data_IF_390758805162
#
_entry.id   IF_390758805162
#
_cell.length_a   1.000
_cell.length_b   1.000
_cell.length_c   1.000
_cell.angle_alpha   90.00
_cell.angle_beta   90.00
_cell.angle_gamma   90.00
#
_symmetry.space_group_name_H-M   'P 1'
#
loop_
_entity.id
_entity.type
_entity.pdbx_description
1 polymer ?
#
# COMPACT_ATOMS: atom_id res chain seq x y z
N UNK A 1 -34.51 -14.07 -2.28
CA UNK A 1 -33.08 -15.13 -2.78
C UNK A 1 -32.36 -13.68 -3.20
N UNK A 2 -32.18 -12.40 -3.01
CA UNK A 2 -31.13 -11.72 -3.21
C UNK A 2 -30.66 -11.14 -3.02
N UNK A 3 -30.56 -11.45 -1.46
CA UNK A 3 -29.77 -11.26 -0.37
C UNK A 3 -28.07 -10.99 -0.35
N UNK A 4 -27.38 -9.80 -0.02
CA UNK A 4 -25.62 -10.27 0.24
C UNK A 4 -25.84 -11.06 2.04
N UNK A 5 -24.73 -11.79 1.42
CA UNK A 5 -24.80 -12.49 3.01
C UNK A 5 -23.45 -11.88 3.44
N UNK A 6 -23.30 -11.61 4.94
CA UNK A 6 -21.75 -11.80 5.51
C UNK A 6 -21.49 -13.03 6.38
N UNK A 7 -21.03 -13.80 6.54
CA UNK A 7 -20.82 -15.21 6.72
C UNK A 7 -19.65 -14.61 8.06
N UNK A 8 -19.85 -14.74 9.19
CA UNK A 8 -19.05 -14.42 10.40
C UNK A 8 -18.44 -16.00 10.22
N UNK A 9 -16.91 -16.09 11.20
CA UNK A 9 -15.88 -17.04 10.74
C UNK A 9 -15.41 -17.41 12.80
N UNK A 10 -15.82 -16.83 13.20
CA UNK A 10 -15.41 -17.04 14.73
C UNK A 10 -15.35 -18.56 15.14
N UNK A 11 -14.14 -19.10 15.83
CA UNK A 11 -13.83 -20.33 16.55
C UNK A 11 -14.17 -21.01 15.60
N UNK A 12 -14.48 -20.92 13.68
CA UNK A 12 -14.32 -21.92 12.74
C UNK A 12 -13.24 -22.53 12.44
N UNK A 13 -13.20 -23.68 12.06
CA UNK A 13 -12.11 -23.92 11.05
C UNK A 13 -12.43 -23.91 9.38
N UNK A 14 -10.83 -24.36 8.41
CA UNK A 14 -11.36 -23.94 7.37
C UNK A 14 -12.99 -24.79 6.56
N UNK A 15 -12.91 -26.25 6.98
CA UNK A 15 -14.01 -27.25 6.69
C UNK A 15 -15.12 -26.91 6.83
N UNK A 16 -15.60 -26.51 8.15
CA UNK A 16 -16.59 -25.67 8.49
C UNK A 16 -17.16 -24.40 8.09
N UNK A 17 -16.22 -23.43 7.27
CA UNK A 17 -16.46 -22.53 6.42
C UNK A 17 -16.72 -22.91 5.10
N UNK A 18 -15.75 -24.04 4.49
CA UNK A 18 -16.36 -24.43 3.71
C UNK A 18 -17.73 -25.10 3.03
N UNK A 19 -18.52 -25.90 4.42
CA UNK A 19 -19.38 -26.40 4.21
C UNK A 19 -20.53 -25.70 4.32
N UNK A 20 -20.66 -24.22 4.96
CA UNK A 20 -21.46 -23.22 5.16
C UNK A 20 -21.67 -22.44 3.93
N UNK A 21 -20.67 -22.22 2.99
CA UNK A 21 -20.21 -22.69 1.69
C UNK A 21 -21.12 -22.71 0.79
N UNK A 22 -20.95 -23.83 0.39
CA UNK A 22 -21.96 -24.94 -0.25
C UNK A 22 -23.43 -25.13 0.14
N UNK A 23 -23.46 -24.78 1.43
CA UNK A 23 -25.52 -24.41 1.67
C UNK A 23 -25.80 -23.40 1.20
N UNK A 24 -24.79 -21.89 1.34
CA UNK A 24 -25.19 -20.88 0.93
C UNK A 24 -25.53 -20.90 -0.60
N UNK A 25 -24.59 -21.28 -1.19
CA UNK A 25 -24.95 -22.06 -3.16
C UNK A 25 -24.39 -20.42 -3.83
N UNK A 26 -24.48 -19.39 -3.34
CA UNK A 26 -24.19 -17.95 -3.93
C UNK A 26 -22.97 -17.25 -3.51
N UNK A 27 -22.10 -18.25 -3.24
CA UNK A 27 -20.32 -17.78 -3.43
C UNK A 27 -20.20 -16.62 -3.57
N UNK A 28 -20.58 -15.86 -4.50
CA UNK A 28 -20.20 -13.84 -5.45
C UNK A 28 -21.52 -13.37 -4.40
N UNK A 29 -21.97 -13.36 -3.46
CA UNK A 29 -23.39 -12.80 -3.11
C UNK A 29 -22.05 -11.84 -1.38
N UNK A 30 -21.52 -13.56 -1.36
CA UNK A 30 -21.21 -13.66 0.38
C UNK A 30 -19.79 -13.34 0.78
N UNK A 31 -19.88 -12.41 1.48
CA UNK A 31 -18.59 -11.23 2.32
C UNK A 31 -18.10 -12.41 3.41
N UNK A 32 -17.36 -13.08 3.10
CA UNK A 32 -16.57 -14.27 5.00
C UNK A 32 -16.18 -12.94 5.58
N UNK A 33 -16.53 -13.15 6.49
CA UNK A 33 -16.03 -12.05 7.94
C UNK A 33 -14.94 -12.40 8.65
N UNK A 34 -13.74 -12.39 8.71
CA UNK A 34 -12.68 -12.96 9.34
C UNK A 34 -13.00 -12.56 10.73
N UNK A 35 -12.92 -13.10 12.03
CA UNK A 35 -13.40 -12.45 13.37
C UNK A 35 -12.70 -13.60 14.46
N UNK A 36 -12.49 -13.19 15.90
CA UNK A 36 -11.87 -13.56 16.76
C UNK A 36 -13.08 -13.63 17.55
N UNK A 37 -12.77 -14.94 18.58
CA UNK A 37 -14.13 -14.81 19.04
C UNK A 37 -13.70 -14.19 21.04
N UNK A 38 -12.59 -13.96 21.27
CA UNK A 38 -12.49 -13.20 21.75
C UNK A 38 -12.98 -11.71 22.28
N UNK A 39 -13.56 -11.33 23.20
CA UNK A 39 -13.42 -9.87 23.57
C UNK A 39 -13.11 -9.35 24.95
N UNK A 40 -12.35 -8.21 24.95
CA UNK A 40 -11.57 -8.03 23.89
C UNK A 40 -10.84 -9.09 22.91
N UNK A 41 -10.82 -8.56 21.31
CA UNK A 41 -9.35 -9.91 20.91
C UNK A 41 -7.99 -9.05 21.19
N UNK A 42 -6.96 -9.75 21.75
CA UNK A 42 -5.94 -9.25 22.04
C UNK A 42 -4.99 -9.31 20.14
N UNK A 43 -4.00 -8.32 20.24
CA UNK A 43 -3.72 -7.67 18.88
C UNK A 43 -3.17 -8.93 17.87
N UNK A 44 -2.25 -9.97 18.62
CA UNK A 44 -1.53 -10.75 18.08
C UNK A 44 -2.24 -12.09 17.76
N UNK A 45 -3.75 -11.57 17.99
CA UNK A 45 -5.01 -13.19 17.64
C UNK A 45 -5.72 -12.64 16.47
N UNK A 46 -5.86 -11.38 16.38
CA UNK A 46 -6.50 -10.30 15.29
C UNK A 46 -6.36 -11.54 13.49
N UNK A 47 -4.74 -11.81 13.51
CA UNK A 47 -4.26 -12.78 12.45
C UNK A 47 -4.81 -11.63 10.92
N UNK A 48 -4.31 -10.75 10.19
CA UNK A 48 -4.78 -9.85 9.18
C UNK A 48 -4.64 -10.76 7.88
N UNK A 49 -3.55 -11.51 8.42
CA UNK A 49 -3.13 -12.59 6.80
C UNK A 49 -3.83 -13.37 6.90
N UNK A 50 -5.07 -14.11 7.79
CA UNK A 50 -6.32 -15.14 7.69
C UNK A 50 -7.33 -14.25 6.11
N UNK A 51 -7.32 -12.94 5.91
CA UNK A 51 -8.21 -12.50 5.18
C UNK A 51 -7.64 -12.82 3.63
N UNK A 52 -6.27 -12.46 3.51
CA UNK A 52 -6.39 -13.08 2.30
C UNK A 52 -5.83 -14.46 1.94
N UNK A 53 -5.73 -15.37 3.02
CA UNK A 53 -6.21 -16.62 2.36
C UNK A 53 -7.11 -16.88 2.65
N UNK A 54 -8.07 -16.30 3.45
CA UNK A 54 -9.60 -16.98 2.79
C UNK A 54 -10.00 -16.48 1.71
N UNK A 55 -9.27 -15.15 0.87
CA UNK A 55 -9.85 -14.82 -0.35
C UNK A 55 -9.20 -15.67 -1.49
N UNK A 56 -8.17 -16.47 -1.46
CA UNK A 56 -7.70 -17.34 -2.32
C UNK A 56 -8.15 -18.13 -1.99
N UNK A 57 -8.47 -18.82 -1.26
CA UNK A 57 -8.78 -20.29 -0.76
C UNK A 57 -10.30 -20.31 -1.36
N UNK A 58 -11.40 -19.33 -1.25
CA UNK A 58 -12.88 -19.54 -1.08
C UNK A 58 -13.32 -18.65 -2.59
N UNK A 59 -12.36 -17.43 -2.84
CA UNK A 59 -12.24 -16.75 -3.76
C UNK A 59 -14.07 -16.12 -4.28
N UNK A 60 -13.89 -15.88 -2.38
CA UNK A 60 -15.60 -14.65 -1.99
C UNK A 60 -14.71 -13.38 -1.66
N UNK A 61 -15.41 -12.39 -1.43
CA UNK A 61 -15.20 -11.26 -1.01
C UNK A 61 -14.64 -11.43 0.91
N UNK A 62 -14.25 -10.52 1.18
CA UNK A 62 -13.75 -10.24 2.81
C UNK A 62 -13.97 -9.41 3.17
N UNK A 63 -14.24 -9.47 4.73
CA UNK A 63 -14.41 -7.94 5.63
C UNK A 63 -13.84 -8.86 6.97
N UNK A 64 -13.53 -7.87 8.07
CA UNK A 64 -12.91 -8.25 9.03
C UNK A 64 -14.12 -7.65 10.40
N UNK A 65 -14.88 -8.80 10.88
CA UNK A 65 -15.45 -8.29 12.33
C UNK A 65 -14.52 -8.08 13.73
N UNK A 66 -14.19 -7.50 13.86
CA UNK A 66 -13.12 -6.86 14.73
C UNK A 66 -13.73 -6.58 16.19
N UNK A 67 -13.05 -7.48 17.02
CA UNK A 67 -13.66 -7.57 18.49
C UNK A 67 -12.71 -6.83 19.15
N UNK A 68 -11.24 -5.99 18.87
CA UNK A 68 -10.26 -5.77 19.54
C UNK A 68 -10.78 -4.26 20.04
N UNK A 69 -9.87 -2.96 20.29
CA UNK A 69 -10.00 -2.07 20.71
C UNK A 69 -9.37 -1.23 19.73
N UNK A 70 -8.41 -2.27 18.87
CA UNK A 70 -7.64 -0.96 17.72
C UNK A 70 -8.79 -0.24 17.17
N UNK A 71 -7.90 0.88 16.55
CA UNK A 71 -8.46 1.71 15.74
C UNK A 71 -7.44 1.42 14.79
N UNK A 72 -6.57 0.81 14.23
CA UNK A 72 -5.82 0.93 13.62
C UNK A 72 -6.06 -0.56 12.69
N UNK A 73 -6.10 -1.92 13.28
CA UNK A 73 -6.45 -3.02 12.49
C UNK A 73 -7.12 -3.01 11.69
N UNK A 74 -8.51 -2.12 11.58
CA UNK A 74 -9.31 -2.13 10.27
C UNK A 74 -8.49 -1.40 9.19
N UNK A 75 -7.81 0.00 9.28
CA UNK A 75 -7.32 0.16 8.32
C UNK A 75 -6.61 -0.68 7.51
N UNK A 76 -5.58 -1.89 8.48
CA UNK A 76 -5.09 -2.90 7.70
C UNK A 76 -5.46 -3.72 7.26
N UNK A 77 -6.64 -3.99 7.80
CA UNK A 77 -7.48 -5.03 6.73
C UNK A 77 -7.80 -4.57 5.74
N UNK A 78 -8.53 -3.16 5.43
CA UNK A 78 -8.82 -2.93 4.15
C UNK A 78 -7.72 -3.06 3.10
N UNK A 79 -6.62 -2.07 3.90
CA UNK A 79 -5.00 -2.05 3.19
C UNK A 79 -4.64 -4.02 2.62
N UNK A 80 -5.27 -5.02 2.62
CA UNK A 80 -5.11 -6.58 2.50
C UNK A 80 -6.65 -6.72 1.84
N UNK A 81 -7.59 -6.03 1.03
CA UNK A 81 -8.32 -5.93 0.85
C UNK A 81 -9.64 -5.94 1.13
N UNK A 82 -10.05 -6.32 2.27
CA UNK A 82 -11.29 -6.38 2.83
C UNK A 82 -12.31 -4.82 2.50
N UNK A 83 -13.42 -5.56 2.22
CA UNK A 83 -14.77 -4.84 1.69
C UNK A 83 -15.81 -4.13 3.13
N UNK A 84 -15.60 -5.01 3.65
CA UNK A 84 -16.48 -5.00 5.03
C UNK A 84 -15.76 -4.82 6.43
N UNK A 85 -16.21 -3.62 6.75
CA UNK A 85 -15.48 -3.61 8.85
C UNK A 85 -16.78 -3.87 9.40
N UNK A 86 -16.65 -4.54 10.02
CA UNK A 86 -17.56 -4.88 11.62
C UNK A 86 -17.04 -4.51 12.85
N UNK A 87 -17.60 -3.76 13.56
CA UNK A 87 -16.99 -3.42 14.98
C UNK A 87 -18.12 -2.78 15.69
N UNK A 88 -17.56 -3.38 17.33
CA UNK A 88 -18.51 -3.13 17.96
C UNK A 88 -18.55 -1.30 18.93
N UNK A 89 -19.61 -1.10 19.25
CA UNK A 89 -19.83 0.63 19.47
C UNK A 89 -20.23 0.78 20.73
N UNK A 90 -20.60 1.75 21.12
CA UNK A 90 -20.84 2.25 22.51
C UNK A 90 -20.47 3.53 22.41
N UNK A 91 -21.63 4.14 23.51
CA UNK A 91 -21.82 5.47 24.13
C UNK A 91 -20.48 5.43 25.30
N UNK A 92 -20.92 4.74 25.84
CA UNK A 92 -19.83 4.50 27.02
C UNK A 92 -19.44 2.83 27.53
N UNK A 93 -18.26 2.59 27.96
CA UNK A 93 -17.61 1.36 28.54
C UNK A 93 -18.10 1.28 29.69
N UNK A 94 -18.41 2.07 30.12
CA UNK A 94 -18.97 1.83 32.09
C UNK A 94 -20.50 1.59 32.08
N UNK A 95 -21.19 1.63 31.09
CA UNK A 95 -22.80 0.67 30.57
C UNK A 95 -22.49 -1.16 31.25
N UNK A 96 -24.13 -1.07 31.85
CA UNK A 96 -24.27 -2.46 31.99
C UNK A 96 -24.52 -3.27 30.93
N UNK A 97 -23.15 -4.34 30.17
CA UNK A 97 -23.72 -5.43 29.81
C UNK A 97 -22.31 -5.69 29.24
N UNK A 98 -22.11 -7.43 28.39
CA UNK A 98 -21.17 -7.59 28.34
C UNK A 98 -20.21 -7.30 27.15
N UNK A 99 -20.57 -6.35 26.43
CA UNK A 99 -19.94 -6.13 24.85
C UNK A 99 -19.22 -4.90 25.23
N UNK A 100 -19.90 -3.64 25.97
CA UNK A 100 -19.39 -2.41 26.42
C UNK A 100 -17.68 -2.11 25.97
N UNK A 101 -17.18 -3.24 27.18
CA UNK A 101 -15.67 -3.02 27.38
C UNK A 101 -15.10 -2.85 25.80
N UNK A 102 -15.39 -3.96 25.35
CA UNK A 102 -14.63 -4.24 23.75
C UNK A 102 -15.07 -3.14 22.60
N UNK A 103 -16.04 -2.47 22.74
CA UNK A 103 -16.44 -1.33 22.24
C UNK A 103 -15.97 0.07 21.96
N UNK A 104 -15.98 0.30 20.54
CA UNK A 104 -15.27 1.34 20.42
C UNK A 104 -16.62 2.78 21.22
N UNK A 105 -15.40 4.04 21.59
CA UNK A 105 -16.14 5.47 22.17
C UNK A 105 -16.69 5.92 20.66
N UNK A 106 -17.30 7.01 20.46
CA UNK A 106 -17.39 7.96 19.17
C UNK A 106 -16.46 8.46 18.86
N UNK A 107 -15.56 9.16 19.26
CA UNK A 107 -14.06 9.61 18.85
C UNK A 107 -13.45 7.97 18.70
N UNK A 108 -13.48 7.14 19.03
CA UNK A 108 -12.71 6.14 18.49
C UNK A 108 -13.00 5.78 16.89
N UNK A 109 -14.45 5.12 17.03
CA UNK A 109 -14.80 5.25 15.96
C UNK A 109 -14.64 6.01 14.90
N UNK A 110 -15.03 7.37 15.31
CA UNK A 110 -14.96 8.40 13.90
C UNK A 110 -13.20 8.44 13.48
N UNK A 111 -12.65 8.49 14.68
CA UNK A 111 -10.60 8.18 14.13
C UNK A 111 -10.76 7.23 13.28
N UNK A 112 -11.14 5.73 13.79
CA UNK A 112 -11.30 4.84 12.91
C UNK A 112 -11.84 4.39 11.45
N UNK A 113 -12.63 5.54 11.23
CA UNK A 113 -13.17 5.56 9.74
C UNK A 113 -12.41 6.64 9.27
N UNK A 114 -12.01 7.56 9.90
CA UNK A 114 -10.73 8.65 9.40
C UNK A 114 -10.05 7.93 8.70
N UNK A 115 -9.17 6.68 9.53
CA UNK A 115 -8.27 6.25 9.01
C UNK A 115 -8.03 5.46 7.89
N UNK A 116 -9.41 4.19 8.08
CA UNK A 116 -9.73 3.66 7.00
C UNK A 116 -10.27 4.86 5.32
N UNK A 117 -10.43 6.18 5.60
CA UNK A 117 -10.67 6.58 4.56
C UNK A 117 -9.28 7.60 3.67
N UNK A 118 -8.45 7.27 4.92
CA UNK A 118 -7.09 7.95 4.86
C UNK A 118 -6.06 6.68 3.86
N UNK A 119 -6.21 5.43 4.10
CA UNK A 119 -5.57 4.31 3.45
C UNK A 119 -6.45 3.94 2.23
N UNK A 120 -7.73 3.90 2.09
CA UNK A 120 -8.32 4.00 0.73
C UNK A 120 -7.68 4.43 -0.02
N UNK A 121 -7.67 5.93 0.32
CA UNK A 121 -7.21 7.19 -1.21
C UNK A 121 -5.38 6.44 -1.08
N UNK A 122 -4.54 6.18 -0.08
CA UNK A 122 -3.25 5.73 0.50
C UNK A 122 -3.11 4.84 -1.09
N UNK A 123 -3.70 3.54 -0.68
CA UNK A 123 -3.59 2.46 -1.93
C UNK A 123 -3.38 2.34 -3.87
N UNK A 124 -4.52 3.27 -3.86
CA UNK A 124 -4.17 3.98 -4.99
C UNK A 124 -4.60 2.69 -5.93
N UNK A 125 -3.80 2.55 -7.40
CA UNK A 125 -3.41 2.17 -8.12
C UNK A 125 -2.41 0.67 -7.94
N UNK A 126 -2.51 -0.36 -8.70
CA UNK A 126 -1.49 -1.56 -8.83
C UNK A 126 -0.58 -1.33 -10.26
N UNK A 127 0.36 0.01 -9.95
CA UNK A 127 0.94 0.55 -11.08
C UNK A 127 2.20 1.17 -10.30
N UNK A 128 3.09 1.25 -11.01
CA UNK A 128 4.10 2.42 -10.75
C UNK A 128 4.24 3.36 -11.93
N UNK A 129 3.72 4.46 -11.35
CA UNK A 129 4.29 5.45 -12.44
C UNK A 129 4.16 6.69 -11.72
N UNK A 130 4.86 7.93 -12.65
CA UNK A 130 5.39 9.28 -11.91
C UNK A 130 3.84 9.78 -11.99
N UNK A 131 3.55 10.61 -10.30
CA UNK A 131 3.17 11.25 -10.22
C UNK A 131 2.75 12.62 -10.13
N UNK A 132 1.77 13.22 -10.40
CA UNK A 132 1.53 14.74 -10.64
C UNK A 132 2.09 15.67 -9.81
N UNK A 133 2.36 15.01 -8.33
CA UNK A 133 3.48 16.06 -7.71
C UNK A 133 4.82 16.02 -7.84
N UNK A 134 5.10 14.63 -8.73
CA UNK A 134 6.27 13.75 -8.70
C UNK A 134 7.24 14.74 -9.87
N UNK A 135 6.54 14.80 -11.03
CA UNK A 135 6.53 15.62 -12.51
C UNK A 135 7.33 17.02 -12.52
N UNK A 136 6.61 17.85 -10.96
CA UNK A 136 7.81 18.75 -10.59
C UNK A 136 8.83 18.37 -10.45
N UNK A 137 9.53 18.27 -9.26
CA UNK A 137 10.46 18.17 -9.19
C UNK A 137 11.47 16.60 -10.22
N UNK A 138 11.19 15.95 -10.81
CA UNK A 138 11.73 14.89 -11.81
C UNK A 138 13.05 15.53 -12.80
N UNK A 139 12.84 16.67 -12.62
CA UNK A 139 13.88 17.37 -13.52
C UNK A 139 14.95 17.82 -12.65
N UNK A 140 15.09 18.45 -11.27
CA UNK A 140 15.60 18.71 -10.61
C UNK A 140 16.42 17.68 -9.79
N UNK A 141 15.56 16.62 -9.16
CA UNK A 141 16.07 15.64 -7.88
C UNK A 141 16.73 14.37 -9.32
N UNK A 142 16.67 14.53 -10.59
CA UNK A 142 17.65 13.26 -11.38
C UNK A 142 18.60 13.92 -11.83
N UNK A 143 19.90 12.98 -11.82
CA UNK A 143 21.31 13.61 -12.36
C UNK A 143 21.20 13.84 -13.94
N UNK A 144 22.53 14.16 -14.44
CA UNK A 144 22.86 14.19 -15.56
C UNK A 144 24.30 13.92 -15.48
N UNK A 145 24.54 13.38 -16.77
CA UNK A 145 26.37 13.27 -16.77
C UNK A 145 26.68 14.46 -17.24
N UNK A 146 28.15 15.33 -16.74
CA UNK A 146 28.53 16.62 -16.40
C UNK A 146 29.90 16.41 -16.85
N UNK A 147 30.78 16.95 -17.29
CA UNK A 147 32.22 16.93 -16.99
C UNK A 147 32.25 16.74 -15.76
N UNK A 148 33.52 16.02 -14.90
CA UNK A 148 33.99 16.56 -13.84
C UNK A 148 35.29 17.11 -13.69
N UNK A 149 35.86 17.49 -15.01
CA UNK A 149 37.25 18.23 -15.33
C UNK A 149 37.01 18.69 -16.39
N UNK A 150 37.79 19.78 -17.01
CA UNK A 150 37.44 20.46 -18.20
C UNK A 150 37.85 19.41 -19.04
N UNK A 151 37.08 19.35 -20.17
CA UNK A 151 37.07 18.46 -21.31
C UNK A 151 37.83 19.25 -22.81
N UNK A 152 38.18 19.05 -23.59
CA UNK A 152 39.10 20.12 -24.65
C UNK A 152 38.15 18.81 -25.75
N UNK A 153 37.76 19.65 -26.92
CA UNK A 153 37.12 19.44 -27.79
C UNK A 153 38.00 18.34 -29.05
N UNK A 154 37.23 17.59 -29.32
CA UNK A 154 38.16 16.09 -30.04
C UNK A 154 38.74 15.05 -28.37
N UNK A 155 38.70 15.85 -27.28
CA UNK A 155 38.96 14.47 -26.29
C UNK A 155 37.84 13.38 -26.24
N UNK A 156 38.27 12.19 -25.95
CA UNK A 156 37.65 11.06 -25.77
C UNK A 156 36.89 11.31 -23.99
N UNK A 157 35.47 11.38 -23.79
CA UNK A 157 34.21 11.04 -23.15
C UNK A 157 35.05 9.65 -22.20
N UNK A 158 35.08 9.47 -20.94
CA UNK A 158 35.78 8.49 -20.25
C UNK A 158 35.19 8.61 -18.62
N UNK A 159 35.57 7.09 -17.81
CA UNK A 159 34.93 7.58 -16.73
C UNK A 159 35.94 8.42 -15.56
N UNK A 160 36.70 8.98 -15.98
CA UNK A 160 37.92 9.66 -15.53
C UNK A 160 37.54 11.29 -15.86
N UNK A 161 36.75 11.81 -16.42
CA UNK A 161 36.26 12.76 -17.42
C UNK A 161 34.70 13.22 -16.87
N UNK A 162 34.06 12.32 -16.53
CA UNK A 162 32.49 12.73 -16.48
C UNK A 162 32.12 11.99 -15.01
N UNK A 163 31.15 13.20 -14.80
CA UNK A 163 30.07 12.56 -13.30
C UNK A 163 29.55 12.36 -13.66
N UNK A 164 28.05 12.56 -12.74
CA UNK A 164 26.92 12.28 -12.33
C UNK A 164 26.43 13.00 -11.23
N UNK A 165 26.31 14.46 -11.99
CA UNK A 165 25.35 15.58 -11.12
C UNK A 165 24.14 16.16 -11.30
N UNK A 166 23.30 17.03 -10.12
CA UNK A 166 22.01 16.98 -10.24
C UNK A 166 22.63 18.98 -11.23
N UNK A 167 21.45 19.14 -11.59
CA UNK A 167 19.73 18.67 -12.28
C UNK A 167 19.95 17.58 -13.39
N UNK A 168 18.75 16.91 -13.27
CA UNK A 168 18.62 16.16 -14.84
C UNK A 168 17.78 16.76 -16.60
N UNK A 169 18.57 17.74 -16.31
CA UNK A 169 18.29 18.60 -18.11
C UNK A 169 19.07 17.93 -18.61
N UNK A 170 19.96 17.11 -18.59
CA UNK A 170 21.22 16.45 -19.44
C UNK A 170 20.85 15.15 -19.65
N UNK A 171 21.90 14.38 -20.50
CA UNK A 171 21.86 13.07 -20.40
C UNK A 171 21.77 12.26 -19.77
N UNK A 172 20.80 11.23 -19.10
CA UNK A 172 20.91 10.70 -18.32
C UNK A 172 22.05 9.96 -17.60
N UNK A 173 22.44 9.44 -16.67
CA UNK A 173 23.72 8.49 -16.39
C UNK A 173 23.65 7.15 -16.99
N UNK A 174 21.95 6.86 -16.68
CA UNK A 174 21.94 5.06 -17.35
C UNK A 174 22.20 5.00 -19.11
N UNK A 175 22.39 6.20 -19.52
CA UNK A 175 22.71 6.24 -20.85
C UNK A 175 24.39 6.53 -21.01
N UNK A 176 24.90 6.58 -20.13
CA UNK A 176 26.21 6.00 -20.07
C UNK A 176 26.95 5.63 -21.58
N UNK A 177 26.91 4.37 -21.71
CA UNK A 177 27.65 3.76 -22.67
C UNK A 177 26.83 4.01 -24.24
N UNK A 178 26.25 5.38 -24.63
CA UNK A 178 25.67 6.50 -25.43
C UNK A 178 27.09 7.19 -25.59
N UNK A 179 27.94 7.64 -24.17
CA UNK A 179 28.84 9.25 -24.36
C UNK A 179 29.68 8.45 -24.07
N UNK A 180 30.35 7.48 -23.04
CA UNK A 180 31.78 6.83 -23.55
C UNK A 180 32.75 6.53 -24.67
N UNK A 181 33.88 6.84 -24.45
CA UNK A 181 34.34 6.68 -25.98
C UNK A 181 34.11 7.45 -27.31
N UNK A 182 33.06 8.32 -26.95
CA UNK A 182 32.79 9.65 -28.04
C UNK A 182 33.79 10.72 -27.75
N UNK A 183 34.28 10.89 -28.77
CA UNK A 183 34.87 12.35 -29.04
C UNK A 183 33.97 13.86 -28.51
N UNK A 184 34.61 14.74 -28.04
CA UNK A 184 33.81 15.69 -27.59
C UNK A 184 33.83 16.78 -28.93
N UNK A 185 32.66 17.14 -28.90
CA UNK A 185 32.82 17.90 -30.35
C UNK A 185 32.54 19.77 -29.65
N UNK A 186 33.17 19.97 -28.77
CA UNK A 186 33.33 21.14 -27.94
C UNK A 186 34.24 21.02 -26.81
N UNK A 187 35.00 22.21 -26.07
CA UNK A 187 35.18 22.14 -24.93
C UNK A 187 34.06 22.24 -23.69
N UNK A 188 34.05 21.34 -22.21
CA UNK A 188 33.40 21.50 -21.78
C UNK A 188 33.73 22.06 -20.50
N UNK A 189 33.67 23.16 -19.30
CA UNK A 189 33.79 23.24 -17.96
C UNK A 189 33.56 22.31 -16.89
N UNK A 190 34.40 22.40 -15.82
CA UNK A 190 33.81 21.30 -15.03
C UNK A 190 32.50 21.14 -14.50
N UNK A 191 31.89 20.59 -14.48
CA UNK A 191 30.47 20.65 -13.78
C UNK A 191 29.32 20.99 -14.89
N UNK A 192 30.05 21.15 -16.36
CA UNK A 192 29.16 21.56 -17.94
C UNK A 192 28.01 19.78 -18.09
N UNK A 193 26.82 20.46 -18.11
CA UNK A 193 26.18 18.84 -18.80
C UNK A 193 26.64 18.45 -19.92
N UNK A 194 27.31 17.83 -20.17
CA UNK A 194 27.30 16.85 -21.67
C UNK A 194 26.38 16.74 -22.48
N UNK A 195 26.47 17.30 -23.89
CA UNK A 195 25.70 16.90 -24.97
C UNK A 195 26.26 16.56 -25.86
N UNK A 196 25.86 15.50 -26.76
CA UNK A 196 26.45 15.30 -27.95
C UNK A 196 25.98 15.46 -29.37
#
# INVERSE_FOLDING_TARGET
KNKKVLLSTGASNISEIADALKILKIKKKVTIMHCNSAYPTPLNDINLNSLKFLQEKFNCNIGLSDHSLSIVAPSGAVAIGATVIEKHFTLSRKLKGPDHKSSLLPKELSTMIKNIREMEKALGKKEKKITKSEKKNRKIIRKSIVASINIRKGEKFSFKNLAFKRPGYGISPMKLKRVQGKKSKKNYKADEIIRL
#
